data_IF_234846611520
#
_entry.id   IF_234846611520
#
_cell.length_a   1.000
_cell.length_b   1.000
_cell.length_c   1.000
_cell.angle_alpha   90.00
_cell.angle_beta   90.00
_cell.angle_gamma   90.00
#
_symmetry.space_group_name_H-M   'P 1'
#
loop_
_entity.id
_entity.type
_entity.pdbx_description
1 polymer ?
#
# COMPACT_ATOMS: atom_id res chain seq x y z
N UNK A 1 -16.38 -0.97 15.46
CA UNK A 1 -15.42 -0.76 16.47
C UNK A 1 -13.77 -0.88 14.96
N UNK A 2 -13.02 0.21 15.30
CA UNK A 2 -11.67 -0.19 14.03
C UNK A 2 -10.69 -0.05 15.24
N UNK A 3 -9.85 -1.10 15.04
CA UNK A 3 -8.74 -0.62 15.56
C UNK A 3 -7.26 -0.64 14.61
N UNK A 4 -6.73 0.62 14.44
CA UNK A 4 -5.49 0.55 14.27
C UNK A 4 -4.14 0.00 14.88
N UNK A 5 -3.31 -0.94 14.40
CA UNK A 5 -1.91 -1.68 15.09
C UNK A 5 -0.90 -1.91 14.55
N UNK A 6 0.15 -1.89 14.32
CA UNK A 6 1.24 -2.15 13.75
C UNK A 6 1.87 -3.62 14.53
N UNK A 7 2.43 -4.60 13.39
CA UNK A 7 2.58 -5.51 13.56
C UNK A 7 4.09 -5.67 13.46
N UNK A 8 5.14 -6.38 14.30
CA UNK A 8 6.52 -6.33 13.98
C UNK A 8 6.36 -7.90 13.75
N UNK A 9 7.18 -8.16 12.06
CA UNK A 9 7.73 -9.09 11.60
C UNK A 9 9.12 -9.90 12.37
N UNK A 10 8.73 -10.79 13.37
CA UNK A 10 10.37 -11.27 14.16
C UNK A 10 11.34 -12.06 13.12
N UNK A 11 11.53 -11.96 11.53
CA UNK A 11 12.26 -12.58 11.40
C UNK A 11 12.41 -11.67 9.97
N UNK A 12 13.79 -12.24 9.28
CA UNK A 12 14.42 -11.45 8.00
C UNK A 12 13.21 -10.91 7.31
N UNK A 13 13.24 -10.04 6.54
CA UNK A 13 11.71 -9.99 5.68
C UNK A 13 12.96 -10.09 4.20
N UNK A 14 13.18 -10.74 3.20
CA UNK A 14 13.31 -11.26 2.11
C UNK A 14 13.21 -10.48 1.06
N UNK A 15 13.27 -9.62 0.44
CA UNK A 15 12.73 -8.78 -0.82
C UNK A 15 12.96 -9.61 -2.02
N UNK A 16 12.51 -9.25 -3.01
CA UNK A 16 12.45 -10.22 -4.58
C UNK A 16 13.74 -9.94 -5.07
N UNK A 17 14.58 -8.54 -4.96
CA UNK A 17 15.80 -8.88 -5.57
C UNK A 17 16.81 -9.36 -4.51
N UNK A 18 16.04 -9.73 -3.45
CA UNK A 18 17.56 -10.64 -2.51
C UNK A 18 17.75 -9.82 -1.33
N UNK A 19 17.76 -8.65 -1.23
CA UNK A 19 17.99 -7.56 -0.10
C UNK A 19 17.07 -8.21 0.96
N UNK A 20 17.69 -7.80 2.08
CA UNK A 20 16.55 -8.24 3.49
C UNK A 20 16.88 -6.88 4.03
N UNK A 21 15.43 -6.74 4.82
CA UNK A 21 14.62 -5.91 5.65
C UNK A 21 14.76 -6.39 7.45
N UNK A 22 15.33 -5.71 7.70
CA UNK A 22 15.40 -6.18 9.73
C UNK A 22 13.96 -5.85 10.20
N UNK A 23 13.31 -6.14 11.24
CA UNK A 23 12.79 -5.87 12.23
C UNK A 23 11.26 -4.88 11.32
N UNK A 24 10.65 -5.39 10.08
CA UNK A 24 9.87 -5.20 9.13
C UNK A 24 8.89 -5.05 10.25
N UNK A 25 8.03 -3.74 10.64
CA UNK A 25 6.84 -3.09 10.89
C UNK A 25 5.77 -2.90 9.77
N UNK A 26 4.80 -3.47 10.07
CA UNK A 26 3.15 -3.98 8.88
C UNK A 26 2.15 -3.00 9.84
N UNK A 27 2.31 -1.44 9.72
CA UNK A 27 0.62 -0.80 9.95
C UNK A 27 -0.47 -1.17 9.13
N UNK A 28 -1.20 -1.45 9.93
CA UNK A 28 -3.13 -1.73 9.59
C UNK A 28 -3.82 -1.61 10.08
N UNK A 29 -5.09 -1.22 9.72
CA UNK A 29 -5.69 -1.22 10.52
C UNK A 29 -7.49 -2.35 10.27
N UNK A 30 -7.85 -2.87 10.88
CA UNK A 30 -9.08 -3.43 11.05
C UNK A 30 -10.21 -2.89 11.45
N UNK A 31 -11.55 -3.59 10.77
CA UNK A 31 -12.84 -2.91 11.06
C UNK A 31 -13.66 -4.12 11.20
N UNK A 32 -14.63 -4.10 12.22
CA UNK A 32 -15.68 -5.30 12.42
C UNK A 32 -15.16 -6.29 13.31
N UNK A 33 -15.19 -7.70 13.31
CA UNK A 33 -15.42 -9.04 13.92
C UNK A 33 -14.89 -9.93 12.86
N UNK A 34 -13.57 -10.69 13.05
CA UNK A 34 -13.95 -12.20 12.32
C UNK A 34 -14.92 -13.28 13.32
N UNK A 35 -15.50 -13.38 11.85
CA UNK A 35 -16.83 -14.81 12.78
C UNK A 35 -15.70 -15.88 12.98
N UNK A 36 -16.61 -16.74 13.32
CA UNK A 36 -16.00 -18.19 14.18
C UNK A 36 -15.69 -19.00 12.56
N UNK A 37 -16.56 -18.62 11.64
CA UNK A 37 -15.97 -19.72 10.29
C UNK A 37 -15.01 -18.70 9.65
N UNK A 38 -14.51 -17.65 9.58
CA UNK A 38 -13.48 -16.77 9.08
C UNK A 38 -13.83 -16.56 7.84
N UNK A 39 -14.78 -16.65 7.18
CA UNK A 39 -15.30 -16.17 5.78
C UNK A 39 -15.91 -15.01 5.49
N UNK A 40 -15.97 -14.14 6.38
CA UNK A 40 -16.21 -12.71 6.20
C UNK A 40 -15.28 -12.18 6.03
N UNK A 41 -14.18 -12.12 5.52
CA UNK A 41 -12.80 -11.25 5.45
C UNK A 41 -12.91 -10.38 4.04
N UNK A 42 -12.55 -9.20 4.19
CA UNK A 42 -12.44 -8.45 3.17
C UNK A 42 -10.97 -7.70 3.01
N UNK A 43 -10.28 -8.42 2.30
CA UNK A 43 -8.75 -7.35 2.12
C UNK A 43 -8.61 -6.30 1.35
N UNK A 44 -8.50 -5.09 1.62
CA UNK A 44 -8.84 -4.02 0.89
C UNK A 44 -7.02 -3.52 0.49
N UNK A 45 -6.47 -3.30 -0.70
CA UNK A 45 -5.16 -2.73 -1.02
C UNK A 45 -5.30 -1.68 -1.48
N UNK A 46 -4.93 -0.91 -0.69
CA UNK A 46 -4.73 0.81 -1.02
C UNK A 46 -3.90 1.11 -2.05
N UNK A 47 -4.22 2.42 -3.00
CA UNK A 47 -3.46 2.63 -3.91
C UNK A 47 -2.19 3.77 -3.65
N UNK A 48 -1.58 4.28 -4.50
CA UNK A 48 -0.02 4.75 -4.25
C UNK A 48 -0.02 5.76 -3.04
N UNK A 49 -0.66 6.62 -2.61
CA UNK A 49 -0.85 8.00 -2.01
C UNK A 49 -1.88 7.78 -0.69
N UNK A 50 -2.81 6.32 -0.61
CA UNK A 50 -4.06 6.04 -0.02
C UNK A 50 -3.05 5.32 1.92
N UNK A 51 -3.64 5.24 2.47
CA UNK A 51 -3.69 4.65 3.86
C UNK A 51 -4.14 3.44 3.88
N UNK A 52 -4.18 2.90 5.38
CA UNK A 52 -5.01 1.71 6.21
C UNK A 52 -6.40 2.10 6.27
N UNK A 53 -6.30 3.59 6.71
CA UNK A 53 -8.29 3.68 6.54
C UNK A 53 -8.61 3.65 5.62
N UNK A 54 -9.36 2.70 5.66
CA UNK A 54 -10.27 2.47 4.19
C UNK A 54 -11.89 3.57 4.42
N UNK A 55 -11.96 3.86 5.42
CA UNK A 55 -13.23 4.27 5.73
C UNK A 55 -12.69 5.97 5.70
N UNK A 56 -11.69 6.53 5.09
CA UNK A 56 -10.97 7.80 5.08
C UNK A 56 -11.36 7.92 3.66
N UNK A 57 -10.66 7.72 2.78
CA UNK A 57 -10.42 7.95 1.42
C UNK A 57 -10.74 6.88 0.59
N UNK A 58 -12.12 5.75 0.56
CA UNK A 58 -13.21 5.16 0.06
C UNK A 58 -14.33 4.73 0.80
N UNK A 59 -14.94 5.81 1.05
CA UNK A 59 -16.15 6.15 1.40
C UNK A 59 -17.13 6.35 0.78
N UNK A 60 -18.23 5.70 1.07
CA UNK A 60 -19.11 5.32 0.08
C UNK A 60 -19.32 3.92 -0.02
N UNK A 61 -18.33 3.55 -0.85
CA UNK A 61 -18.47 1.73 -0.69
C UNK A 61 -17.97 1.36 0.66
N UNK A 62 -17.45 1.65 1.54
CA UNK A 62 -16.44 1.16 3.06
C UNK A 62 -17.01 2.25 3.37
N UNK A 63 -18.05 2.20 5.26
CA UNK A 63 -18.29 2.76 6.16
C UNK A 63 -19.47 2.52 6.78
N UNK A 64 -19.90 2.50 7.90
CA UNK A 64 -20.89 2.11 9.05
C UNK A 64 -22.19 1.80 8.30
N UNK A 65 -22.85 2.13 7.00
CA UNK A 65 -24.20 2.14 6.15
C UNK A 65 -23.36 1.59 4.86
N UNK A 66 -22.25 1.69 4.38
CA UNK A 66 -22.11 1.21 3.02
C UNK A 66 -21.73 -0.70 2.90
N UNK A 67 -21.71 -0.45 1.34
CA UNK A 67 -21.79 -2.11 1.05
C UNK A 67 -20.62 -2.91 1.83
N UNK A 68 -19.42 -2.55 1.80
CA UNK A 68 -18.45 -3.11 2.89
C UNK A 68 -18.87 -2.10 4.43
N UNK A 69 -19.55 -3.31 5.04
CA UNK A 69 -19.55 -2.09 6.52
C UNK A 69 -18.80 -3.29 7.69
N UNK A 70 -18.98 -2.86 8.76
CA UNK A 70 -17.62 -3.85 9.88
C UNK A 70 -19.05 -4.57 10.63
N UNK A 71 -20.12 -4.56 10.62
CA UNK A 71 -21.42 -5.40 11.09
C UNK A 71 -21.17 -6.69 10.29
N UNK A 72 -20.81 -6.68 8.92
CA UNK A 72 -21.39 -7.84 8.18
C UNK A 72 -19.95 -9.05 7.94
N UNK A 73 -18.54 -7.34 7.74
CA UNK A 73 -17.57 -8.12 7.53
C UNK A 73 -16.64 -7.82 8.75
N UNK A 74 -15.37 -8.56 8.24
CA UNK A 74 -14.18 -8.22 8.68
C UNK A 74 -12.87 -7.61 7.73
N UNK A 75 -12.86 -6.51 7.66
CA UNK A 75 -12.55 -5.34 6.67
C UNK A 75 -11.32 -5.31 7.40
N UNK A 76 -10.04 -5.95 6.31
CA UNK A 76 -8.21 -5.02 6.98
C UNK A 76 -7.84 -4.22 5.69
N UNK A 77 -7.14 -3.82 5.73
CA UNK A 77 -6.12 -2.92 5.38
C UNK A 77 -4.80 -2.49 5.96
N UNK A 78 -3.82 -2.74 5.08
CA UNK A 78 -2.49 -2.77 5.34
C UNK A 78 -1.58 -1.71 4.90
N UNK A 79 -1.21 -0.74 5.62
CA UNK A 79 0.04 0.44 4.64
C UNK A 79 1.11 -0.61 4.15
N UNK A 80 1.15 -0.29 2.59
CA UNK A 80 2.44 -0.66 1.78
C UNK A 80 3.76 -1.16 2.32
N UNK A 81 4.81 -1.99 1.87
CA UNK A 81 6.67 -1.49 2.38
C UNK A 81 6.84 0.32 1.68
N UNK A 82 7.17 0.90 1.97
CA UNK A 82 7.58 2.29 2.20
C UNK A 82 6.73 3.16 2.16
N UNK A 83 5.21 3.01 2.43
CA UNK A 83 4.42 3.61 2.96
C UNK A 83 4.73 4.75 4.24
N UNK A 84 4.60 6.26 3.91
CA UNK A 84 4.81 7.28 4.91
C UNK A 84 3.61 6.47 6.56
N UNK A 85 2.79 6.09 6.15
CA UNK A 85 1.75 5.73 7.53
C UNK A 85 2.60 4.76 8.24
N UNK A 86 3.18 4.87 8.65
CA UNK A 86 3.92 3.34 9.93
C UNK A 86 4.31 2.27 9.16
N UNK A 87 4.00 1.34 8.14
CA UNK A 87 5.15 0.84 7.80
C UNK A 87 6.55 0.78 7.35
N UNK A 88 7.55 -0.06 7.84
CA UNK A 88 8.65 0.07 7.36
C UNK A 88 9.08 1.08 6.00
N UNK A 89 9.68 2.12 6.13
CA UNK A 89 9.91 3.23 4.86
C UNK A 89 11.01 3.41 5.05
N UNK A 90 11.12 4.56 3.87
CA UNK A 90 13.07 5.19 3.88
C UNK A 90 12.90 5.98 5.23
N UNK A 91 12.44 6.23 5.81
CA UNK A 91 12.59 7.28 7.18
C UNK A 91 12.56 6.26 8.44
N UNK A 92 12.27 5.18 8.15
CA UNK A 92 12.54 4.19 9.36
C UNK A 92 13.96 4.22 9.77
N UNK A 93 14.34 3.89 10.97
CA UNK A 93 16.10 3.39 11.56
C UNK A 93 16.00 2.12 11.08
N UNK A 94 17.29 2.69 10.28
CA UNK A 94 18.51 0.98 9.60
C UNK A 94 19.24 0.90 11.20
N UNK A 95 18.59 -0.41 11.37
CA UNK A 95 19.04 -1.09 12.46
C UNK A 95 20.88 -1.49 12.58
N UNK A 96 21.37 -1.22 11.17
CA UNK A 96 23.32 -1.55 11.17
C UNK A 96 23.50 0.08 11.20
N UNK A 97 23.29 1.15 11.13
CA UNK A 97 23.34 2.40 10.92
C UNK A 97 22.84 3.03 12.12
N UNK A 98 21.87 3.14 13.08
CA UNK A 98 21.01 3.75 14.09
C UNK A 98 20.38 4.83 13.18
N UNK A 99 20.57 5.56 12.17
CA UNK A 99 19.86 6.29 10.75
C UNK A 99 19.08 6.24 10.19
N UNK A 100 18.04 7.03 10.08
CA UNK A 100 16.91 6.67 8.48
C UNK A 100 17.49 6.03 7.87
N UNK A 101 16.85 5.35 6.62
CA UNK A 101 17.76 4.70 5.58
C UNK A 101 17.89 5.83 4.23
N UNK A 102 16.94 6.58 4.24
CA UNK A 102 16.67 7.13 3.46
C UNK A 102 17.00 6.58 1.91
N UNK A 103 18.14 7.62 1.13
CA UNK A 103 18.42 6.81 0.08
C UNK A 103 18.84 5.35 -0.51
N UNK A 104 19.04 5.05 1.22
CA UNK A 104 19.47 3.25 1.34
C UNK A 104 18.59 2.53 1.46
N UNK A 105 17.39 2.97 1.44
CA UNK A 105 16.38 2.08 1.62
C UNK A 105 16.59 0.94 0.20
N UNK A 106 16.30 -0.25 0.39
CA UNK A 106 16.20 -1.11 -0.34
C UNK A 106 14.97 -0.70 -1.57
N UNK A 107 15.17 -1.22 -2.96
CA UNK A 107 13.82 -1.45 -3.84
C UNK A 107 13.42 -2.44 -3.56
N UNK A 108 12.00 -2.23 -4.00
CA UNK A 108 11.00 -3.61 -3.74
C UNK A 108 9.97 -3.20 -4.75
N UNK A 109 9.35 -4.58 -5.01
CA UNK A 109 8.37 -4.67 -6.01
C UNK A 109 6.97 -4.94 -5.38
N UNK A 110 5.93 -4.65 -6.36
CA UNK A 110 4.48 -5.37 -5.86
C UNK A 110 4.46 -6.42 -5.38
N UNK A 111 5.41 -7.90 -5.39
CA UNK A 111 5.53 -9.04 -5.06
C UNK A 111 5.77 -8.72 -3.16
N UNK A 112 7.19 -7.99 -3.10
CA UNK A 112 7.41 -7.80 -1.60
C UNK A 112 6.35 -7.08 -0.93
N UNK A 113 5.41 -6.18 -1.86
CA UNK A 113 3.80 -5.99 -1.04
C UNK A 113 2.82 -7.00 -0.81
N UNK A 114 2.92 -7.76 -1.36
CA UNK A 114 2.21 -9.27 -1.23
C UNK A 114 2.83 -10.09 -0.17
N UNK A 115 4.11 -9.66 -0.05
CA UNK A 115 4.64 -11.00 0.65
C UNK A 115 4.66 -10.40 2.55
N UNK A 116 4.56 -9.09 2.34
CA UNK A 116 4.25 -8.63 3.40
C UNK A 116 2.74 -8.68 3.72
N UNK A 117 1.98 -8.38 2.88
CA UNK A 117 0.46 -8.63 3.05
C UNK A 117 0.05 -10.60 3.51
N UNK A 118 0.38 -11.75 3.48
CA UNK A 118 0.68 -12.69 3.43
C UNK A 118 1.19 -13.16 5.26
N UNK A 119 2.29 -12.24 5.27
CA UNK A 119 3.37 -12.27 6.61
C UNK A 119 2.04 -11.47 7.62
N UNK A 120 1.03 -10.55 7.63
CA UNK A 120 -0.26 -9.94 8.11
C UNK A 120 -1.09 -11.13 8.31
N UNK A 121 -1.32 -11.32 7.09
CA UNK A 121 -3.08 -12.51 6.76
C UNK A 121 -2.49 -13.41 7.95
N UNK A 122 -1.51 -14.17 7.83
CA UNK A 122 -0.93 -15.43 8.84
C UNK A 122 -1.10 -14.88 10.23
N UNK A 123 -0.02 -13.90 10.59
CA UNK A 123 -0.36 -12.86 12.02
C UNK A 123 -2.42 -12.99 12.34
N UNK A 124 -2.58 -12.31 12.07
CA UNK A 124 -3.75 -12.61 12.33
C UNK A 124 -5.28 -13.65 12.08
N UNK A 125 -4.37 -14.58 11.72
CA UNK A 125 -4.82 -16.02 11.58
C UNK A 125 -5.98 -15.88 10.48
N UNK A 126 -6.00 -15.38 9.35
CA UNK A 126 -6.79 -15.48 8.34
C UNK A 126 -6.08 -16.52 7.45
N UNK A 127 -7.07 -17.40 6.88
CA UNK A 127 -6.58 -18.54 5.93
C UNK A 127 -7.47 -18.36 4.50
N UNK A 128 -8.51 -17.84 4.90
CA UNK A 128 -9.50 -17.19 3.73
C UNK A 128 -9.62 -15.99 3.06
N UNK A 129 -10.17 -15.21 2.65
CA UNK A 129 -10.37 -14.20 1.70
C UNK A 129 -11.25 -14.44 1.01
N UNK A 130 -12.46 -13.40 1.45
CA UNK A 130 -13.81 -13.53 0.97
C UNK A 130 -13.12 -12.54 0.00
N UNK A 131 -13.12 -11.28 -0.21
CA UNK A 131 -12.85 -11.15 -1.40
C UNK A 131 -11.54 -9.94 -1.11
N UNK A 132 -10.94 -9.77 -2.03
CA UNK A 132 -9.60 -8.91 -2.06
C UNK A 132 -10.35 -7.79 -3.17
N UNK A 133 -9.94 -6.70 -2.70
CA UNK A 133 -9.79 -5.67 -3.58
C UNK A 133 -9.08 -4.91 -3.30
N UNK A 134 -8.67 -4.01 -4.73
CA UNK A 134 -7.53 -2.71 -4.77
C UNK A 134 -7.87 -2.12 -6.24
N UNK A 135 -8.03 -0.84 -5.71
CA UNK A 135 -7.85 -0.11 -7.25
C UNK A 135 -6.67 0.64 -7.49
N UNK A 136 -5.78 0.88 -8.52
CA UNK A 136 -4.55 1.36 -9.08
C UNK A 136 -3.52 0.24 -8.99
N UNK A 137 -2.71 0.97 -7.63
CA UNK A 137 -1.50 0.04 -7.30
C UNK A 137 -2.55 -0.64 -6.45
N UNK A 138 -3.10 -0.44 -5.64
CA UNK A 138 -4.25 -1.41 -5.23
C UNK A 138 -4.55 -2.61 -5.64
N UNK A 139 -4.64 -2.05 -6.99
CA UNK A 139 -5.19 -3.72 -8.19
C UNK A 139 -4.05 -4.29 -8.84
N UNK A 140 -3.42 -3.46 -8.61
CA UNK A 140 -1.65 -4.40 -9.28
C UNK A 140 -0.89 -5.17 -7.51
N UNK A 141 -1.10 -5.27 -6.54
CA UNK A 141 -1.19 -5.80 -5.38
C UNK A 141 -2.44 -7.30 -4.77
N UNK A 142 -3.65 -6.52 -5.64
CA UNK A 142 -4.32 -8.00 -5.78
C UNK A 142 -4.07 -8.40 -6.71
N UNK A 143 -4.00 -8.62 -8.18
CA UNK A 143 -3.54 -9.40 -9.32
C UNK A 143 -2.52 -9.74 -8.64
N UNK A 144 -1.32 -9.92 -8.26
CA UNK A 144 -0.25 -9.90 -7.98
C UNK A 144 -0.32 -11.34 -6.71
N UNK A 145 -1.05 -11.42 -5.68
CA UNK A 145 -1.62 -12.05 -4.70
C UNK A 145 -2.34 -12.87 -5.31
N UNK A 146 -3.95 -12.63 -6.28
CA UNK A 146 -4.44 -13.44 -6.22
C UNK A 146 -3.49 -15.08 -7.39
N UNK A 147 -2.79 -14.70 -8.12
CA UNK A 147 -1.89 -15.06 -8.71
C UNK A 147 -0.83 -16.07 -7.68
N UNK A 148 0.00 -15.49 -6.88
CA UNK A 148 0.61 -16.10 -5.40
C UNK A 148 0.03 -16.99 -4.89
N UNK A 149 -1.37 -16.66 -4.61
CA UNK A 149 -1.99 -18.02 -3.23
C UNK A 149 -3.54 -17.73 -4.29
N UNK A 150 -3.49 -18.71 -5.10
CA UNK A 150 -4.96 -18.62 -5.90
C UNK A 150 -5.74 -19.37 -5.14
N UNK A 151 -5.81 -19.84 -4.28
CA UNK A 151 -6.73 -20.90 -2.97
C UNK A 151 -7.04 -20.36 -2.15
N UNK A 152 -6.12 -18.86 -1.60
CA UNK A 152 -6.71 -18.02 -0.32
C UNK A 152 -7.69 -16.97 -0.40
N UNK A 153 -7.58 -16.75 -1.92
CA UNK A 153 -8.52 -15.56 -2.44
C UNK A 153 -9.82 -16.31 -3.46
N UNK A 154 -10.85 -15.92 -2.34
CA UNK A 154 -12.34 -16.40 -3.60
C UNK A 154 -12.56 -15.77 -4.44
N UNK A 155 -12.86 -13.95 -4.06
CA UNK A 155 -13.64 -13.52 -5.18
C UNK A 155 -12.42 -12.18 -5.38
N UNK A 156 -12.07 -11.88 -6.57
CA UNK A 156 -10.89 -10.57 -6.51
C UNK A 156 -11.99 -9.36 -7.27
N UNK A 157 -11.53 -8.07 -6.69
CA UNK A 157 -12.29 -7.03 -7.43
C UNK A 157 -10.87 -5.82 -7.99
N UNK A 158 -10.90 -5.79 -8.90
CA UNK A 158 -10.02 -5.07 -9.54
C UNK A 158 -10.28 -3.42 -10.26
N UNK A 159 -10.14 -2.42 -10.13
CA UNK A 159 -10.67 -0.76 -10.44
C UNK A 159 -9.16 -0.14 -10.82
N UNK A 160 -9.57 0.40 -12.05
CA UNK A 160 -8.71 1.33 -13.04
C UNK A 160 -7.35 0.53 -12.65
N UNK A 161 -7.04 -0.32 -12.59
CA UNK A 161 -5.50 -1.22 -12.83
C UNK A 161 -4.85 -1.62 -14.15
N UNK A 162 -3.66 -2.18 -14.04
CA UNK A 162 -3.14 -2.83 -14.98
C UNK A 162 -2.41 -3.92 -14.73
N UNK A 163 -2.00 -4.83 -15.23
CA UNK A 163 -1.30 -6.32 -14.67
C UNK A 163 0.28 -6.12 -15.29
N UNK A 164 0.43 -4.88 -16.16
CA UNK A 164 1.97 -4.53 -16.86
C UNK A 164 1.65 -2.90 -16.82
N UNK A 165 2.41 -2.14 -16.37
CA UNK A 165 2.49 -0.33 -16.59
C UNK A 165 2.46 -0.61 -18.06
N UNK A 166 1.54 0.53 -18.62
CA UNK A 166 2.17 0.87 -19.62
C UNK A 166 3.39 1.93 -20.31
N UNK A 167 3.63 2.27 -21.13
CA UNK A 167 5.09 3.16 -21.15
C UNK A 167 4.25 4.61 -20.80
N UNK A 168 3.46 4.49 -21.41
CA UNK A 168 2.88 5.99 -21.08
C UNK A 168 2.84 6.47 -19.38
N UNK A 169 2.33 5.70 -18.94
CA UNK A 169 2.04 5.42 -17.30
C UNK A 169 3.55 5.31 -16.98
N UNK A 170 4.75 4.93 -17.17
CA UNK A 170 5.98 4.71 -17.26
C UNK A 170 6.59 6.35 -16.97
N UNK A 171 6.47 7.27 -18.18
CA UNK A 171 7.11 8.17 -18.55
C UNK A 171 6.20 9.12 -17.53
N UNK A 172 4.82 9.25 -17.30
CA UNK A 172 4.37 9.96 -15.90
C UNK A 172 4.83 9.68 -14.76
N UNK A 173 5.07 8.58 -14.65
CA UNK A 173 6.18 8.20 -13.24
C UNK A 173 7.33 8.61 -13.35
N UNK A 174 8.12 8.53 -14.21
CA UNK A 174 9.62 9.02 -14.53
C UNK A 174 9.50 10.36 -13.86
N UNK A 175 8.52 11.57 -15.21
CA UNK A 175 8.63 12.74 -15.12
C UNK A 175 8.35 13.36 -13.40
N UNK A 176 7.49 12.36 -12.67
CA UNK A 176 7.30 12.81 -10.96
C UNK A 176 8.68 12.62 -10.33
N UNK A 177 9.42 11.38 -10.77
CA UNK A 177 10.27 11.30 -10.19
C UNK A 177 11.47 12.11 -10.05
N UNK A 178 11.35 12.85 -11.68
CA UNK A 178 12.58 13.87 -11.73
C UNK A 178 12.01 15.15 -11.27
N UNK A 179 11.03 15.63 -10.92
CA UNK A 179 10.41 16.20 -10.18
C UNK A 179 11.08 16.43 -8.83
N UNK A 180 10.58 15.23 -8.34
CA UNK A 180 11.40 15.02 -6.68
C UNK A 180 13.08 15.21 -7.16
N UNK A 181 13.62 14.47 -7.59
CA UNK A 181 14.83 14.32 -7.64
C UNK A 181 15.96 15.61 -8.42
N UNK A 182 15.53 16.63 -8.85
CA UNK A 182 15.94 17.67 -9.24
C UNK A 182 16.06 19.19 -8.07
N UNK A 183 14.83 18.54 -7.26
CA UNK A 183 14.43 19.26 -5.91
C UNK A 183 16.43 19.16 -5.23
N UNK A 184 16.92 20.55 -5.09
CA UNK A 184 18.21 20.84 -4.31
C UNK A 184 18.22 19.83 -3.25
N UNK A 185 17.35 19.75 -2.61
CA UNK A 185 17.81 19.44 -1.10
C UNK A 185 16.85 17.72 -1.01
N UNK A 186 16.69 17.04 -2.06
CA UNK A 186 16.32 15.03 -2.21
C UNK A 186 17.65 14.34 -1.68
N UNK A 187 18.87 14.66 -2.20
CA UNK A 187 19.84 14.36 -1.70
C UNK A 187 20.51 14.40 -0.66
N UNK A 188 19.90 15.42 0.73
CA UNK A 188 20.21 15.89 1.86
C UNK A 188 20.34 14.62 2.43
N UNK A 189 19.52 13.91 2.53
CA UNK A 189 19.17 12.91 3.15
C UNK A 189 18.50 13.50 4.62
N UNK A 190 17.58 14.17 4.57
CA UNK A 190 16.53 15.43 5.29
C UNK A 190 14.84 14.80 5.29
N UNK A 191 14.30 14.49 6.48
CA UNK A 191 12.89 14.12 6.69
C UNK A 191 11.48 15.09 5.37
N UNK A 192 12.34 16.74 5.13
CA UNK A 192 11.80 17.10 4.20
C UNK A 192 12.47 17.82 3.03
N UNK A 193 13.39 16.50 2.82
CA UNK A 193 14.15 16.83 1.52
C UNK A 193 13.32 16.72 0.47
N UNK A 194 13.36 16.83 -0.66
CA UNK A 194 12.54 16.91 -2.05
C UNK A 194 11.19 17.61 -1.88
N UNK A 195 10.64 18.23 -0.87
CA UNK A 195 9.52 18.86 -0.60
C UNK A 195 8.92 20.13 -1.99
N UNK A 196 9.89 20.31 -2.41
CA UNK A 196 9.28 21.15 -3.49
C UNK A 196 8.95 20.34 -4.97
N UNK A 197 10.15 19.61 -5.17
CA UNK A 197 9.80 18.86 -6.10
C UNK A 197 8.74 17.62 -5.76
N UNK A 198 8.30 17.32 -4.70
CA UNK A 198 7.15 16.48 -4.43
C UNK A 198 5.62 17.17 -4.67
N UNK A 199 5.80 18.85 -4.05
CA UNK A 199 4.25 19.33 -4.71
C UNK A 199 4.42 19.39 -5.84
N UNK A 200 5.49 19.88 -6.82
CA UNK A 200 5.54 19.27 -8.83
C UNK A 200 5.02 17.51 -8.83
N UNK A 201 5.62 16.67 -8.35
CA UNK A 201 5.34 15.76 -8.75
C UNK A 201 3.48 15.27 -8.33
N UNK A 202 3.14 15.81 -7.38
CA UNK A 202 1.50 15.90 -7.34
C UNK A 202 0.90 16.50 -8.28
N UNK A 203 1.17 17.90 -8.22
CA UNK A 203 0.85 18.41 -9.16
C UNK A 203 0.45 17.87 -10.95
N UNK A 204 1.47 17.22 -11.33
CA UNK A 204 1.80 16.49 -12.28
C UNK A 204 0.83 15.23 -12.59
N UNK A 205 0.67 14.93 -11.18
CA UNK A 205 -0.19 13.43 -11.00
C UNK A 205 -1.49 13.42 -11.32
N UNK A 206 -2.04 14.67 -10.01
CA UNK A 206 -3.07 15.41 -10.39
C UNK A 206 -4.02 15.45 -11.86
N UNK A 207 -3.25 15.95 -12.55
CA UNK A 207 -3.30 16.34 -14.33
C UNK A 207 -3.47 14.54 -14.86
N UNK A 208 -2.74 13.67 -14.74
CA UNK A 208 -3.33 12.50 -15.34
C UNK A 208 -4.02 11.43 -14.36
N UNK A 209 -5.18 12.00 -13.27
CA UNK A 209 -5.75 11.26 -12.18
C UNK A 209 -7.49 11.68 -12.91
N UNK A 210 -7.42 12.99 -13.26
CA UNK A 210 -8.79 13.41 -14.27
C UNK A 210 -8.64 13.39 -15.67
N UNK A 211 -10.15 13.73 -16.32
CA UNK A 211 -10.14 13.90 -17.75
C UNK A 211 -10.12 15.31 -17.66
N UNK A 212 -9.44 15.93 -18.91
CA UNK A 212 -9.73 17.40 -19.85
C UNK A 212 -10.69 17.81 -18.97
N UNK A 213 -11.88 17.43 -18.93
CA UNK A 213 -13.32 17.82 -18.72
C UNK A 213 -13.72 18.38 -17.26
N UNK A 214 -12.84 17.50 -16.48
CA UNK A 214 -13.10 17.40 -14.79
C UNK A 214 -12.31 18.72 -14.06
N UNK A 215 -11.85 19.71 -15.02
CA UNK A 215 -11.09 20.83 -14.80
C UNK A 215 -11.47 22.19 -15.35
N UNK A 216 -12.70 21.56 -16.33
CA UNK A 216 -13.51 23.18 -16.92
C UNK A 216 -14.47 23.50 -16.30
N UNK A 217 -15.22 23.20 -15.16
CA UNK A 217 -15.79 22.97 -14.24
C UNK A 217 -15.57 23.22 -12.81
#
# INVERSE_FOLDING_TARGET
MSTSATYSYPKQFKLENGKKIRNLKIAYQTFGKLNAAKDNVIWVCHALTANADVFEWWEGLFGQNALFNPNEHFIVCANVLGSHYGTTNPLSTNPVTGSPYYLSFPQFTIRDFVSAHQVLASYLGIENIRLLIGGSLGGQQAVEWGIIEPTRIENLILVATNAVHSPWGIAFNESQRLAITTDRTFYANKKDGGSKGLKTARSIALLSYRTYHAYSN
#
